data_IF_967064202108
#
_entry.id   IF_967064202108
#
_cell.length_a   1.000
_cell.length_b   1.000
_cell.length_c   1.000
_cell.angle_alpha   90.00
_cell.angle_beta   90.00
_cell.angle_gamma   90.00
#
_symmetry.space_group_name_H-M   'P 1'
#
loop_
_entity.id
_entity.type
_entity.pdbx_description
1 polymer ?
#
# COMPACT_ATOMS: atom_id res chain seq x y z
N UNK A 1 -4.35 -22.55 -31.54
CA UNK A 1 -4.83 -22.78 -30.21
C UNK A 1 -4.45 -21.52 -29.50
N UNK A 2 -5.37 -20.07 -28.82
CA UNK A 2 -5.05 -18.89 -28.95
C UNK A 2 -3.94 -18.67 -27.57
N UNK A 3 -2.89 -17.62 -27.44
CA UNK A 3 -2.70 -17.29 -26.41
C UNK A 3 -3.42 -16.88 -25.36
N UNK A 4 -3.66 -17.52 -24.19
CA UNK A 4 -4.84 -17.40 -22.89
C UNK A 4 -4.18 -15.64 -22.58
N UNK A 5 -4.73 -14.80 -22.50
CA UNK A 5 -5.10 -13.44 -21.93
C UNK A 5 -3.60 -13.35 -21.23
N UNK A 6 -2.46 -12.35 -21.83
CA UNK A 6 -1.46 -11.97 -21.06
C UNK A 6 -2.30 -10.25 -21.20
N UNK A 7 -2.91 -9.74 -20.06
CA UNK A 7 -3.11 -8.29 -19.92
C UNK A 7 -1.84 -7.61 -19.05
N UNK A 8 -0.94 -7.73 -20.31
CA UNK A 8 0.26 -6.75 -19.67
C UNK A 8 -0.43 -5.21 -19.88
N UNK A 9 -1.04 -4.99 -18.57
CA UNK A 9 -1.07 -3.77 -17.96
C UNK A 9 0.37 -3.01 -17.88
N UNK A 10 1.40 -2.85 -18.74
CA UNK A 10 2.58 -2.11 -19.02
C UNK A 10 2.29 -1.23 -17.35
N UNK A 11 2.90 -1.54 -16.27
CA UNK A 11 3.18 -0.88 -15.32
C UNK A 11 3.61 0.00 -15.45
N UNK A 12 2.96 1.43 -14.28
CA UNK A 12 3.81 3.19 -14.99
C UNK A 12 4.59 3.05 -13.70
N UNK A 13 5.95 3.89 -14.09
CA UNK A 13 6.60 4.53 -13.04
C UNK A 13 6.03 5.41 -12.72
N UNK A 14 6.34 5.64 -11.50
CA UNK A 14 6.14 6.40 -10.37
C UNK A 14 6.94 6.91 -8.98
N UNK A 15 6.95 8.31 -8.75
CA UNK A 15 7.89 8.82 -7.75
C UNK A 15 7.57 8.52 -6.51
N UNK A 16 7.96 8.27 -5.20
CA UNK A 16 7.79 7.62 -3.59
C UNK A 16 6.63 8.64 -3.56
N UNK A 17 6.97 10.49 -3.73
CA UNK A 17 6.31 11.44 -3.37
C UNK A 17 4.64 11.25 -3.39
N UNK A 18 4.27 10.99 -5.12
CA UNK A 18 3.25 11.03 -5.85
C UNK A 18 2.64 9.71 -5.51
N UNK A 19 2.91 8.37 -5.07
CA UNK A 19 3.02 7.06 -4.50
C UNK A 19 2.64 7.58 -3.23
N UNK A 20 3.08 7.95 -1.91
CA UNK A 20 2.10 8.42 -0.59
C UNK A 20 1.10 8.98 -0.68
N UNK A 21 1.25 9.93 -2.21
CA UNK A 21 -0.20 10.91 -2.36
C UNK A 21 -1.15 10.09 -2.58
N UNK A 22 -1.13 9.35 -3.63
CA UNK A 22 -2.43 8.65 -3.83
C UNK A 22 -2.68 7.81 -3.02
N UNK A 23 -1.48 6.69 -2.30
CA UNK A 23 -1.75 5.92 -0.77
C UNK A 23 -2.33 6.45 -0.04
N UNK A 24 -2.39 7.64 0.23
CA UNK A 24 -2.92 8.49 1.86
C UNK A 24 -4.38 8.85 1.28
N UNK A 25 -4.28 9.02 0.09
CA UNK A 25 -6.04 9.24 -0.59
C UNK A 25 -6.82 7.65 -0.45
N UNK A 26 -6.25 6.99 -1.19
CA UNK A 26 -7.10 5.14 -0.91
C UNK A 26 -7.44 5.68 0.83
N UNK A 27 -6.33 5.21 1.81
CA UNK A 27 -6.44 5.41 2.61
C UNK A 27 -7.61 6.12 3.50
N UNK A 28 -8.04 7.11 2.98
CA UNK A 28 -8.86 8.00 4.05
C UNK A 28 -10.21 7.88 3.28
N UNK A 29 -10.29 7.28 2.44
CA UNK A 29 -11.43 7.15 1.79
C UNK A 29 -12.10 5.55 1.93
N UNK A 30 -11.18 4.58 2.48
CA UNK A 30 -11.79 3.43 2.78
C UNK A 30 -12.52 3.36 4.27
N UNK A 31 -13.39 2.34 4.30
CA UNK A 31 -14.18 2.39 4.75
C UNK A 31 -13.64 1.85 6.68
N UNK A 32 -12.73 0.52 6.32
CA UNK A 32 -12.07 0.87 7.83
C UNK A 32 -10.74 1.71 8.22
N UNK A 33 -11.01 2.98 7.72
CA UNK A 33 -9.97 3.89 8.22
C UNK A 33 -9.79 4.46 9.90
N UNK A 34 -9.04 4.56 10.43
CA UNK A 34 -8.50 4.62 11.29
C UNK A 34 -8.12 6.44 11.23
N UNK A 35 -8.23 7.11 12.32
CA UNK A 35 -7.59 8.24 12.41
C UNK A 35 -6.47 8.09 12.61
N UNK A 36 -5.41 8.81 12.50
CA UNK A 36 -3.70 9.02 12.09
C UNK A 36 -3.65 7.80 11.21
N UNK A 37 -4.07 6.86 10.96
CA UNK A 37 -3.85 6.03 9.78
C UNK A 37 -2.73 6.73 8.41
N UNK A 38 -1.72 6.70 8.37
CA UNK A 38 -1.10 7.55 7.21
C UNK A 38 0.17 6.64 6.96
N UNK A 39 0.24 6.29 5.65
CA UNK A 39 1.32 5.80 4.89
C UNK A 39 2.36 6.96 4.77
N UNK A 40 3.62 6.30 5.25
CA UNK A 40 5.07 7.61 5.23
C UNK A 40 6.19 6.86 4.85
N UNK A 41 6.51 6.00 4.27
CA UNK A 41 6.89 5.59 3.47
C UNK A 41 6.72 4.40 2.54
N UNK A 42 7.73 4.22 1.35
CA UNK A 42 7.28 3.14 0.69
C UNK A 42 8.71 2.46 0.09
N UNK A 43 8.46 1.21 0.54
CA UNK A 43 9.53 0.71 -0.63
C UNK A 43 9.37 -0.60 -1.53
N UNK A 44 10.27 -0.77 -3.10
CA UNK A 44 9.71 -1.98 -3.77
C UNK A 44 10.24 -2.78 -3.74
N UNK A 45 10.19 -4.24 -3.10
CA UNK A 45 10.51 -5.77 -2.78
C UNK A 45 9.94 -6.39 -4.03
N UNK A 46 10.79 -7.22 -4.85
CA UNK A 46 10.45 -7.87 -5.86
C UNK A 46 9.30 -7.96 -6.55
N UNK A 47 9.01 -6.99 -6.86
CA UNK A 47 7.73 -6.04 -7.84
C UNK A 47 6.63 -5.85 -6.97
N UNK A 48 6.68 -6.34 -5.85
CA UNK A 48 5.82 -5.41 -4.22
C UNK A 48 5.73 -4.28 -3.78
N UNK A 49 5.19 -2.97 -3.57
CA UNK A 49 5.21 -2.20 -3.16
C UNK A 49 4.95 -2.42 -1.53
N UNK A 50 5.85 -2.02 -0.70
CA UNK A 50 5.53 -2.16 0.88
C UNK A 50 5.35 -0.86 1.54
N UNK A 51 4.19 -0.78 2.17
CA UNK A 51 3.95 0.98 2.81
C UNK A 51 4.32 0.42 4.41
N UNK A 52 4.98 1.56 4.52
CA UNK A 52 5.06 1.43 6.29
C UNK A 52 4.43 3.12 6.73
N UNK A 53 3.96 2.79 8.01
CA UNK A 53 3.32 4.11 8.80
C UNK A 53 2.94 3.57 10.54
N UNK A 54 2.08 4.06 10.41
CA UNK A 54 1.46 4.24 12.53
C UNK A 54 0.88 2.70 12.72
N UNK A 55 1.32 2.12 12.95
CA UNK A 55 0.33 0.23 13.48
C UNK A 55 -0.21 0.65 14.69
N UNK A 56 0.12 1.60 15.22
CA UNK A 56 -1.10 1.50 16.70
C UNK A 56 -0.75 0.78 17.82
N UNK A 57 0.31 0.10 17.88
CA UNK A 57 0.85 -0.96 18.74
C UNK A 57 0.70 -0.70 20.41
N UNK A 58 0.94 -1.56 21.16
CA UNK A 58 0.27 -0.99 22.38
C UNK A 58 1.82 -0.77 23.39
N UNK A 59 1.58 -0.34 24.51
CA UNK A 59 3.25 0.09 25.32
C UNK A 59 3.89 -0.48 25.58
N UNK A 60 3.99 -2.63 24.84
CA UNK A 60 4.49 -3.56 24.96
C UNK A 60 5.02 -3.61 23.45
N UNK A 61 5.22 -2.53 22.93
CA UNK A 61 4.98 -2.70 21.21
C UNK A 61 3.92 -4.34 20.60
N UNK A 62 3.04 -4.48 21.63
CA UNK A 62 1.79 -5.36 20.74
C UNK A 62 1.14 -5.09 19.80
N UNK A 63 0.74 -5.83 18.47
CA UNK A 63 -0.13 -5.75 17.84
C UNK A 63 -1.52 -5.67 18.37
N UNK A 64 -2.63 -4.69 18.13
CA UNK A 64 -4.10 -4.46 18.66
C UNK A 64 -4.97 -5.13 17.89
N UNK A 65 -6.59 -4.56 17.65
CA UNK A 65 -7.24 -4.83 16.66
C UNK A 65 -7.12 -3.47 15.74
N UNK A 66 -6.37 -2.37 16.46
CA UNK A 66 -6.15 -1.03 14.88
C UNK A 66 -4.57 -1.47 14.07
N UNK A 67 -4.13 -2.14 14.95
CA UNK A 67 -2.84 -2.79 14.59
C UNK A 67 -3.63 -3.52 13.14
N UNK A 68 -4.19 -4.82 13.27
CA UNK A 68 -4.85 -5.41 12.04
C UNK A 68 -5.72 -4.36 11.08
N UNK A 69 -6.43 -3.48 11.68
CA UNK A 69 -6.95 -2.57 10.47
C UNK A 69 -5.84 -2.18 9.11
N UNK A 70 -4.90 -1.26 9.96
CA UNK A 70 -3.28 -1.09 9.29
C UNK A 70 -2.94 -1.97 8.04
N UNK A 71 -2.98 -3.29 9.28
CA UNK A 71 -2.07 -4.15 8.17
C UNK A 71 -3.30 -4.80 7.12
N UNK A 72 -4.18 -4.53 7.47
CA UNK A 72 -5.45 -5.17 6.23
C UNK A 72 -5.05 -3.67 4.75
N UNK A 73 -5.38 -2.43 5.89
CA UNK A 73 -4.93 -1.44 4.75
C UNK A 73 -3.38 -1.60 3.70
N UNK A 74 -2.33 -1.58 4.65
CA UNK A 74 -1.15 -1.61 3.77
C UNK A 74 -0.81 -2.88 2.56
N UNK A 75 -1.72 -4.23 3.26
CA UNK A 75 -1.69 -5.31 2.42
C UNK A 75 -2.72 -4.93 1.30
N UNK A 76 -3.80 -4.16 1.42
CA UNK A 76 -4.67 -3.65 -0.23
C UNK A 76 -4.19 -2.63 -0.88
N UNK A 77 -3.36 -1.28 -0.08
CA UNK A 77 -2.54 -0.73 -1.00
C UNK A 77 -1.39 -1.70 -1.55
N UNK A 78 -0.84 -2.59 -0.81
CA UNK A 78 0.52 -3.43 -1.42
C UNK A 78 -0.36 -4.00 -2.81
N UNK A 79 -1.42 -4.49 -2.95
CA UNK A 79 -2.04 -5.18 -3.88
C UNK A 79 -2.93 -4.06 -4.55
N UNK A 80 -2.82 -3.28 -4.77
CA UNK A 80 -4.14 -2.22 -5.52
C UNK A 80 -2.36 -1.49 -6.56
N UNK A 81 -1.76 -1.25 -5.60
CA UNK A 81 -0.89 0.02 -6.26
C UNK A 81 0.14 -1.06 -7.09
N UNK A 82 0.71 -2.25 -6.21
CA UNK A 82 1.51 -2.60 -7.11
C UNK A 82 1.07 -3.29 -8.32
N UNK A 83 0.24 -3.49 -8.72
CA UNK A 83 -0.45 -3.90 -9.96
C UNK A 83 -0.48 -2.69 -11.45
N UNK A 84 -0.70 -1.47 -10.56
CA UNK A 84 -0.35 -0.29 -11.38
C UNK A 84 0.94 0.49 -11.23
N UNK A 85 1.93 0.27 -10.56
CA UNK A 85 3.00 1.09 -10.48
C UNK A 85 4.23 -0.17 -10.29
N UNK A 86 5.61 1.03 -10.74
CA UNK A 86 6.50 0.44 -10.30
C UNK A 86 7.49 1.95 -9.73
N UNK A 87 8.68 1.76 -8.47
CA UNK A 87 8.92 2.80 -8.50
C UNK A 87 10.29 3.16 -8.60
N UNK A 88 10.04 4.40 -9.15
CA UNK A 88 11.36 5.19 -9.69
C UNK A 88 11.89 5.72 -8.58
N UNK A 89 13.10 6.06 -8.71
CA UNK A 89 13.25 7.16 -7.43
C UNK A 89 13.44 8.29 -7.87
#
# INVERSE_FOLDING_TARGET
>A
MSPEHQVNEEKRPIDRQSLLVEANDIIKHHDDYLHGMVADSVEQKNGVLVFRGEFFLDKNGIPTLKSTAVFNMFKHLAHVLSEKYYLVD
#
